data_IF_142158182230
#
_entry.id   IF_142158182230
#
_cell.length_a   1.000
_cell.length_b   1.000
_cell.length_c   1.000
_cell.angle_alpha   90.00
_cell.angle_beta   90.00
_cell.angle_gamma   90.00
#
_symmetry.space_group_name_H-M   'P 1'
#
loop_
_entity.id
_entity.type
_entity.pdbx_description
1 polymer ?
#
# COMPACT_ATOMS: atom_id res chain seq x y z
N UNK A 1 -33.25 20.49 26.87
CA UNK A 1 -32.96 19.33 26.29
C UNK A 1 -34.08 19.08 24.94
N UNK A 2 -33.50 19.27 23.71
CA UNK A 2 -34.62 18.56 22.78
C UNK A 2 -35.16 17.22 22.68
N UNK A 3 -36.15 16.70 23.23
CA UNK A 3 -36.23 15.34 23.26
C UNK A 3 -36.38 14.39 21.87
N UNK A 4 -35.69 13.19 21.55
CA UNK A 4 -34.89 12.35 20.91
C UNK A 4 -36.40 11.79 20.35
N UNK A 5 -36.99 11.89 20.78
CA UNK A 5 -38.90 11.01 20.27
C UNK A 5 -39.74 11.67 19.96
N UNK A 6 -39.46 13.50 19.74
CA UNK A 6 -40.56 14.41 19.03
C UNK A 6 -41.23 13.72 17.61
N UNK A 7 -40.84 13.24 16.53
CA UNK A 7 -41.16 12.72 15.12
C UNK A 7 -41.75 11.48 15.55
N UNK A 8 -41.41 10.39 15.80
CA UNK A 8 -42.08 9.00 16.05
C UNK A 8 -43.51 9.31 17.02
N UNK A 9 -43.64 10.27 17.92
CA UNK A 9 -44.94 10.57 18.79
C UNK A 9 -45.77 11.32 17.95
N UNK A 10 -45.06 12.32 16.58
CA UNK A 10 -45.80 12.79 15.77
C UNK A 10 -46.75 11.49 15.26
N UNK A 11 -45.94 10.71 14.31
CA UNK A 11 -46.35 10.15 13.65
C UNK A 11 -47.61 9.07 13.98
N UNK A 12 -47.41 8.67 15.33
CA UNK A 12 -48.31 7.89 15.72
C UNK A 12 -49.88 8.62 16.16
N UNK A 13 -49.27 10.11 16.92
CA UNK A 13 -50.78 10.88 17.01
C UNK A 13 -51.54 11.56 15.49
N UNK A 14 -50.68 11.46 14.26
CA UNK A 14 -51.17 10.87 13.10
C UNK A 14 -51.87 10.29 12.75
N UNK A 15 -51.70 9.29 12.76
CA UNK A 15 -52.50 7.55 12.67
C UNK A 15 -53.76 6.86 13.50
N UNK A 16 -53.37 7.88 14.62
CA UNK A 16 -54.40 7.82 15.90
C UNK A 16 -55.18 9.07 15.17
N UNK A 17 -55.25 9.95 14.63
CA UNK A 17 -56.01 11.11 14.00
C UNK A 17 -56.49 10.38 12.99
N UNK A 18 -56.20 9.76 12.25
CA UNK A 18 -56.82 9.12 10.86
C UNK A 18 -57.44 7.87 11.28
N UNK A 19 -57.25 7.52 12.06
CA UNK A 19 -58.18 6.24 13.06
C UNK A 19 -59.48 6.21 13.69
N UNK A 20 -59.34 7.69 14.21
CA UNK A 20 -60.38 8.17 15.07
C UNK A 20 -60.75 9.73 14.66
N UNK A 21 -61.65 10.05 13.47
CA UNK A 21 -62.57 11.58 12.61
C UNK A 21 -62.61 11.86 14.46
N UNK A 22 -63.05 12.07 15.07
CA UNK A 22 -63.57 12.76 15.97
C UNK A 22 -61.93 12.92 16.75
N UNK A 23 -61.70 12.35 17.35
CA UNK A 23 -60.36 12.54 18.27
C UNK A 23 -59.62 14.06 17.50
N UNK A 24 -59.94 15.37 18.52
CA UNK A 24 -59.24 16.87 18.37
C UNK A 24 -57.90 16.58 18.13
N UNK A 25 -57.53 17.45 17.30
CA UNK A 25 -56.14 17.69 17.14
C UNK A 25 -55.06 18.44 18.17
N UNK A 26 -55.70 19.44 19.51
CA UNK A 26 -54.82 19.20 21.00
C UNK A 26 -54.82 18.28 21.55
N UNK A 27 -56.35 17.40 21.63
CA UNK A 27 -56.46 16.13 22.58
C UNK A 27 -55.38 14.99 21.80
N UNK A 28 -55.43 14.95 20.86
CA UNK A 28 -53.78 13.44 20.42
C UNK A 28 -52.71 14.76 20.87
N UNK A 29 -52.98 15.85 20.38
CA UNK A 29 -51.45 16.61 20.79
C UNK A 29 -51.04 16.31 22.01
N UNK A 30 -51.95 15.79 23.10
CA UNK A 30 -51.71 16.21 24.37
C UNK A 30 -51.45 14.58 24.74
N UNK A 31 -52.23 13.94 24.62
CA UNK A 31 -51.77 12.02 24.55
C UNK A 31 -50.73 11.49 23.90
N UNK A 32 -49.82 12.26 22.99
CA UNK A 32 -48.95 11.99 22.44
C UNK A 32 -47.73 13.12 22.90
N UNK A 33 -48.00 13.92 24.00
CA UNK A 33 -46.81 14.88 24.51
C UNK A 33 -46.16 15.17 22.88
N UNK A 34 -46.88 16.00 22.13
CA UNK A 34 -46.12 16.92 20.74
C UNK A 34 -47.06 18.15 20.76
N UNK A 35 -45.99 18.72 20.21
CA UNK A 35 -46.32 20.51 20.16
C UNK A 35 -47.88 20.06 18.81
N UNK A 36 -49.39 20.65 19.19
CA UNK A 36 -50.24 20.44 18.71
C UNK A 36 -50.37 21.87 17.13
N UNK A 37 -49.21 22.48 17.08
CA UNK A 37 -48.52 23.40 16.06
C UNK A 37 -47.86 23.10 14.79
N UNK A 38 -47.08 21.85 15.57
CA UNK A 38 -46.36 21.05 14.69
C UNK A 38 -47.24 19.72 14.29
N UNK A 39 -47.99 19.10 14.91
CA UNK A 39 -49.17 18.57 14.33
C UNK A 39 -49.88 18.55 13.52
N UNK A 40 -50.67 20.08 13.29
CA UNK A 40 -51.32 20.59 12.86
C UNK A 40 -50.91 20.38 11.36
N UNK A 41 -49.80 20.98 11.33
CA UNK A 41 -48.73 21.20 9.99
C UNK A 41 -48.51 19.94 9.29
N UNK A 42 -48.10 19.09 10.15
CA UNK A 42 -48.49 17.78 9.50
C UNK A 42 -49.57 17.13 9.02
N UNK A 43 -50.38 17.26 9.68
CA UNK A 43 -51.84 17.05 9.21
C UNK A 43 -52.08 17.25 7.77
N UNK A 44 -51.23 18.34 7.40
CA UNK A 44 -51.92 19.58 6.10
C UNK A 44 -50.68 19.45 5.41
N UNK A 45 -49.73 18.20 5.35
CA UNK A 45 -48.86 17.84 4.30
C UNK A 45 -47.49 18.21 4.89
N UNK A 46 -47.45 19.30 5.86
CA UNK A 46 -46.00 19.79 5.72
C UNK A 46 -44.49 19.09 6.01
N UNK A 47 -44.01 18.89 5.58
CA UNK A 47 -43.20 17.59 6.03
C UNK A 47 -41.96 18.00 6.70
N UNK A 48 -40.99 17.18 7.27
CA UNK A 48 -40.56 17.16 8.72
C UNK A 48 -39.02 18.22 7.91
N UNK A 49 -38.76 19.26 8.89
CA UNK A 49 -37.40 19.71 8.55
C UNK A 49 -36.21 18.84 8.16
N UNK A 50 -36.58 17.74 8.60
CA UNK A 50 -35.51 16.66 8.40
C UNK A 50 -35.59 15.96 6.93
N UNK A 51 -36.50 16.01 6.79
CA UNK A 51 -37.40 15.47 5.21
C UNK A 51 -37.15 16.73 3.56
N UNK A 52 -37.49 18.08 4.48
CA UNK A 52 -37.00 18.95 3.14
C UNK A 52 -35.35 19.28 2.64
N UNK A 53 -35.35 19.10 1.72
CA UNK A 53 -34.07 19.25 1.10
C UNK A 53 -33.56 21.08 1.93
N UNK A 54 -32.65 20.77 2.33
CA UNK A 54 -31.78 22.05 2.38
C UNK A 54 -31.89 23.34 1.28
N UNK A 55 -32.64 24.34 1.28
CA UNK A 55 -32.50 25.33 0.19
C UNK A 55 -31.13 25.95 -0.16
N UNK A 56 -29.79 25.52 0.33
CA UNK A 56 -29.07 25.64 0.16
C UNK A 56 -27.81 24.58 -0.74
N UNK A 57 -28.82 23.34 -1.05
CA UNK A 57 -28.02 22.28 -1.54
C UNK A 57 -28.54 22.70 -3.27
N UNK A 58 -27.08 22.95 -3.71
CA UNK A 58 -26.94 23.66 -5.43
C UNK A 58 -27.37 22.77 -5.95
N UNK A 59 -27.35 21.26 -5.88
CA UNK A 59 -27.28 20.10 -6.60
C UNK A 59 -28.62 19.26 -6.45
N UNK A 60 -29.44 18.91 -7.62
CA UNK A 60 -30.85 18.27 -7.43
C UNK A 60 -30.49 16.92 -7.00
N UNK A 61 -31.37 15.86 -6.14
CA UNK A 61 -30.56 14.55 -6.13
C UNK A 61 -30.30 14.14 -7.78
N UNK A 62 -31.19 14.05 -9.01
CA UNK A 62 -30.69 13.69 -9.97
C UNK A 62 -28.87 13.80 -10.24
N UNK A 63 -29.28 15.20 -10.37
CA UNK A 63 -27.67 15.42 -10.53
C UNK A 63 -26.74 15.15 -9.53
N UNK A 64 -26.66 14.91 -8.41
CA UNK A 64 -25.82 14.46 -7.20
C UNK A 64 -25.71 12.56 -7.57
N UNK A 65 -26.57 11.95 -8.31
CA UNK A 65 -26.57 10.62 -8.49
C UNK A 65 -25.74 10.52 -9.77
N UNK A 66 -26.16 10.71 -11.14
CA UNK A 66 -25.03 10.85 -12.07
C UNK A 66 -23.51 11.59 -11.55
N UNK A 67 -23.27 12.19 -10.32
CA UNK A 67 -21.72 12.48 -10.15
C UNK A 67 -21.65 11.49 -9.50
N UNK A 68 -22.32 10.60 -8.48
CA UNK A 68 -21.59 9.58 -7.94
C UNK A 68 -21.64 8.79 -8.36
N UNK A 69 -22.58 8.34 -10.01
CA UNK A 69 -21.94 7.62 -10.66
C UNK A 69 -20.75 7.64 -11.20
N UNK A 70 -20.89 8.50 -12.17
CA UNK A 70 -19.17 9.11 -13.07
C UNK A 70 -18.21 8.88 -11.88
N UNK A 71 -18.28 8.94 -10.44
CA UNK A 71 -16.90 8.93 -9.32
C UNK A 71 -16.51 7.61 -9.55
N UNK A 72 -17.45 6.95 -9.40
CA UNK A 72 -17.28 5.15 -9.42
C UNK A 72 -17.01 4.76 -10.74
N UNK A 73 -17.23 5.02 -11.48
CA UNK A 73 -16.99 4.51 -12.85
C UNK A 73 -15.37 4.66 -13.36
N UNK A 74 -15.17 6.08 -13.18
CA UNK A 74 -13.64 6.55 -12.67
C UNK A 74 -12.95 6.05 -12.45
N UNK A 75 -13.57 6.02 -10.35
CA UNK A 75 -12.45 5.11 -10.02
C UNK A 75 -12.26 3.53 -10.12
N UNK A 76 -13.29 3.26 -10.79
CA UNK A 76 -13.46 1.78 -11.55
C UNK A 76 -12.35 1.83 -12.55
N UNK A 77 -12.26 2.44 -13.23
CA UNK A 77 -10.93 2.61 -14.03
C UNK A 77 -9.81 2.92 -13.69
N UNK A 78 -9.27 3.24 -12.44
CA UNK A 78 -7.97 3.40 -12.01
C UNK A 78 -7.87 4.72 -11.08
N UNK A 79 -8.79 5.72 -11.84
CA UNK A 79 -8.62 7.33 -12.25
C UNK A 79 -9.90 8.08 -11.42
N UNK A 80 -9.22 7.33 -9.81
CA UNK A 80 -10.23 8.14 -8.52
C UNK A 80 -10.31 9.65 -8.68
N UNK A 81 -11.51 10.82 -8.49
CA UNK A 81 -10.95 12.13 -8.84
C UNK A 81 -10.88 12.50 -7.70
N UNK A 82 -9.79 13.51 -7.53
CA UNK A 82 -9.58 14.55 -6.45
C UNK A 82 -11.05 15.37 -5.66
N UNK A 83 -10.78 15.99 -4.53
CA UNK A 83 -12.17 17.05 -4.13
C UNK A 83 -11.87 18.24 -5.14
N UNK A 84 -11.05 18.37 -5.46
CA UNK A 84 -11.37 19.99 -6.48
C UNK A 84 -11.72 19.27 -7.87
N UNK A 85 -11.46 17.67 -7.73
CA UNK A 85 -12.01 17.91 -9.92
C UNK A 85 -13.32 17.55 -9.25
N UNK A 86 -13.77 17.17 -8.91
CA UNK A 86 -15.41 16.65 -7.54
C UNK A 86 -16.18 17.97 -7.73
N UNK A 87 -15.32 19.04 -7.78
CA UNK A 87 -16.19 20.24 -7.47
C UNK A 87 -16.22 20.93 -8.68
N UNK A 88 -15.40 20.72 -9.70
CA UNK A 88 -15.34 21.13 -11.19
C UNK A 88 -16.54 21.02 -11.50
N UNK A 89 -17.05 19.38 -11.39
CA UNK A 89 -17.49 18.90 -12.06
C UNK A 89 -18.77 18.73 -11.75
N UNK A 90 -19.04 19.33 -10.63
CA UNK A 90 -20.81 19.94 -9.63
C UNK A 90 -20.71 21.38 -10.18
N UNK A 91 -19.66 22.08 -10.19
CA UNK A 91 -19.63 23.24 -11.27
C UNK A 91 -20.45 23.72 -12.61
N UNK A 92 -19.76 22.27 -13.25
CA UNK A 92 -20.13 22.46 -14.96
C UNK A 92 -21.26 22.17 -14.92
N UNK A 93 -22.12 21.01 -13.85
CA UNK A 93 -23.45 20.56 -14.23
C UNK A 93 -24.26 21.94 -13.52
N UNK A 94 -23.89 23.21 -12.85
CA UNK A 94 -24.55 23.72 -12.13
C UNK A 94 -24.42 24.98 -14.04
N UNK A 95 -23.30 25.34 -14.45
CA UNK A 95 -22.99 26.10 -15.73
C UNK A 95 -24.04 25.93 -16.61
N UNK A 96 -24.58 24.49 -16.64
CA UNK A 96 -25.47 24.21 -17.72
C UNK A 96 -26.87 24.76 -17.43
N UNK A 97 -26.97 25.38 -16.24
CA UNK A 97 -28.49 26.02 -15.99
C UNK A 97 -28.13 27.59 -15.53
N UNK A 98 -26.44 28.17 -15.98
CA UNK A 98 -26.52 29.44 -15.43
C UNK A 98 -26.76 29.33 -13.94
N UNK A 99 -26.21 28.34 -13.07
CA UNK A 99 -26.28 28.57 -11.59
C UNK A 99 -24.87 28.93 -10.92
N UNK A 100 -24.84 29.12 -9.90
CA UNK A 100 -23.07 29.91 -9.60
C UNK A 100 -22.45 28.64 -8.80
N UNK A 101 -21.40 28.32 -9.23
CA UNK A 101 -20.68 27.56 -9.32
C UNK A 101 -20.36 27.16 -7.64
N UNK A 102 -19.86 26.04 -6.81
CA UNK A 102 -19.86 25.32 -5.47
C UNK A 102 -18.71 25.73 -4.85
N UNK A 103 -19.25 25.89 -3.73
CA UNK A 103 -18.47 26.51 -2.71
C UNK A 103 -17.04 25.15 -2.39
N UNK A 104 -15.47 25.99 -2.17
CA UNK A 104 -14.74 25.06 -1.74
C UNK A 104 -14.42 23.76 -0.80
N UNK A 105 -15.49 23.91 -0.07
CA UNK A 105 -15.82 22.76 1.19
C UNK A 105 -16.90 22.13 0.45
N UNK A 106 -17.59 21.86 -0.41
CA UNK A 106 -18.78 21.16 -1.03
C UNK A 106 -18.82 19.66 -1.86
N UNK A 107 -17.32 19.40 -2.19
CA UNK A 107 -17.16 18.08 -2.18
C UNK A 107 -16.68 17.11 -1.08
N UNK A 108 -15.92 17.73 -0.19
CA UNK A 108 -15.75 17.48 1.31
C UNK A 108 -17.40 17.02 1.78
N UNK A 109 -18.28 18.26 1.42
CA UNK A 109 -19.37 18.04 2.44
C UNK A 109 -20.67 16.94 1.58
N UNK A 110 -20.31 16.43 0.22
CA UNK A 110 -21.10 16.37 -0.43
C UNK A 110 -20.97 14.52 -0.10
N UNK A 111 -19.27 14.25 -0.08
CA UNK A 111 -18.87 12.73 -0.13
C UNK A 111 -19.42 12.32 1.59
N UNK A 112 -19.12 13.15 1.95
CA UNK A 112 -19.84 12.75 4.03
C UNK A 112 -20.89 12.78 4.04
N UNK A 113 -21.75 12.86 3.21
CA UNK A 113 -23.48 12.56 2.82
C UNK A 113 -23.88 11.69 2.07
N UNK A 114 -22.90 10.97 1.02
CA UNK A 114 -23.03 9.71 0.54
C UNK A 114 -22.30 8.70 0.65
N UNK A 115 -23.15 7.33 0.68
CA UNK A 115 -22.41 6.52 1.72
C UNK A 115 -22.03 5.41 0.86
N UNK A 116 -22.13 5.60 -0.59
CA UNK A 116 -21.35 5.27 -1.60
C UNK A 116 -19.78 5.62 -1.48
N UNK A 117 -19.35 6.65 -1.58
CA UNK A 117 -18.53 7.55 -1.40
C UNK A 117 -17.87 7.62 -0.56
N UNK A 118 -16.33 7.48 -0.09
CA UNK A 118 -14.87 7.52 0.95
C UNK A 118 -13.79 8.74 0.31
N UNK A 119 -13.50 9.36 1.18
CA UNK A 119 -11.63 9.90 0.84
C UNK A 119 -10.90 9.35 1.31
N UNK A 120 -10.18 8.94 0.65
CA UNK A 120 -8.54 8.06 1.11
C UNK A 120 -7.79 8.79 0.54
N UNK A 121 -6.35 8.66 1.00
CA UNK A 121 -5.29 8.82 0.70
C UNK A 121 -4.84 8.40 -0.71
N UNK A 122 -4.33 8.54 -2.26
CA UNK A 122 -4.04 8.71 -3.42
C UNK A 122 -2.91 8.43 -2.66
N UNK A 123 -1.76 7.35 -2.97
CA UNK A 123 -0.44 6.70 -3.40
C UNK A 123 0.03 7.18 -4.46
N UNK A 124 1.07 7.46 -5.09
CA UNK A 124 1.30 7.21 -6.42
C UNK A 124 1.04 5.94 -7.08
N UNK A 125 0.37 5.35 -8.18
CA UNK A 125 0.76 4.06 -8.27
C UNK A 125 0.71 3.87 -9.34
N UNK A 126 1.73 3.32 -10.42
CA UNK A 126 2.08 2.78 -11.67
C UNK A 126 1.37 2.27 -12.02
N UNK A 127 0.85 3.11 -13.36
CA UNK A 127 -0.14 1.79 -14.31
C UNK A 127 0.01 0.59 -15.01
N UNK A 128 1.53 0.95 -14.85
CA UNK A 128 2.48 -0.92 -15.56
C UNK A 128 1.86 -1.70 -14.13
N UNK A 129 1.88 -1.30 -12.79
CA UNK A 129 1.40 -1.93 -11.57
C UNK A 129 0.26 -2.40 -11.66
N UNK A 130 -0.67 -1.61 -12.26
CA UNK A 130 -2.11 -1.86 -12.32
C UNK A 130 -2.36 -3.09 -13.19
N UNK A 131 -1.70 -2.55 -14.43
CA UNK A 131 -2.30 -4.11 -15.11
C UNK A 131 -1.75 -5.55 -14.91
N UNK A 132 -0.53 -5.20 -14.18
CA UNK A 132 -0.17 -6.76 -13.71
C UNK A 132 -1.11 -7.29 -12.19
N UNK A 133 -2.16 -6.55 -11.85
CA UNK A 133 -2.77 -7.03 -11.05
C UNK A 133 -4.21 -7.87 -11.79
N UNK A 134 -3.95 -7.90 -13.43
CA UNK A 134 -4.99 -8.41 -13.53
C UNK A 134 -4.88 -10.69 -13.23
N UNK A 135 -6.38 -10.69 -12.57
CA UNK A 135 -5.85 -11.94 -12.24
C UNK A 135 -6.15 -13.15 -13.03
N UNK A 136 -6.06 -13.05 -14.55
CA UNK A 136 -5.86 -14.02 -15.34
C UNK A 136 -4.38 -14.40 -15.51
N UNK A 137 -3.67 -12.76 -15.65
CA UNK A 137 -1.88 -12.89 -15.39
C UNK A 137 -1.29 -14.00 -14.52
N UNK A 138 -2.15 -13.87 -12.69
CA UNK A 138 -1.78 -14.21 -11.64
C UNK A 138 -1.94 -15.48 -11.60
N UNK A 139 -3.02 -15.75 -12.35
CA UNK A 139 -3.54 -17.35 -12.13
C UNK A 139 -2.59 -18.32 -13.31
N UNK A 140 -2.51 -17.79 -14.50
CA UNK A 140 -1.40 -18.36 -15.25
C UNK A 140 -0.03 -18.43 -14.94
N UNK A 141 0.13 -17.76 -14.23
CA UNK A 141 1.83 -17.59 -13.99
C UNK A 141 1.88 -18.67 -12.40
N UNK A 142 0.73 -19.02 -11.44
CA UNK A 142 0.32 -20.14 -10.65
C UNK A 142 0.22 -21.10 -11.23
N UNK A 143 -0.58 -20.91 -12.36
CA UNK A 143 -0.39 -22.76 -13.14
C UNK A 143 0.70 -22.77 -13.82
N UNK A 144 1.45 -22.36 -14.10
CA UNK A 144 3.30 -22.07 -14.51
C UNK A 144 4.05 -22.66 -13.52
N UNK A 145 4.11 -22.39 -12.44
CA UNK A 145 4.48 -22.63 -11.16
C UNK A 145 4.10 -24.23 -10.92
N UNK A 146 3.20 -24.49 -10.51
CA UNK A 146 2.23 -25.71 -10.87
C UNK A 146 2.73 -26.49 -11.64
N UNK A 147 3.07 -26.61 -12.91
CA UNK A 147 3.34 -27.44 -13.95
C UNK A 147 4.49 -27.80 -14.01
N UNK A 148 5.63 -26.74 -13.51
CA UNK A 148 6.83 -26.95 -13.28
C UNK A 148 7.61 -27.58 -12.51
N UNK A 149 6.69 -27.69 -11.38
CA UNK A 149 6.75 -28.30 -10.21
C UNK A 149 6.75 -29.78 -10.12
N UNK A 150 5.42 -29.85 -11.03
CA UNK A 150 5.16 -31.22 -11.55
C UNK A 150 5.57 -32.02 -12.55
N UNK A 151 6.51 -31.41 -13.36
CA UNK A 151 7.27 -31.56 -14.48
C UNK A 151 8.40 -32.27 -14.15
N UNK A 152 9.04 -31.45 -13.18
CA UNK A 152 10.56 -31.83 -12.60
C UNK A 152 10.36 -32.54 -11.40
N UNK A 153 9.46 -32.80 -10.66
CA UNK A 153 9.07 -33.27 -9.49
C UNK A 153 9.85 -32.68 -8.03
N UNK A 154 9.86 -31.61 -8.24
CA UNK A 154 10.12 -30.62 -7.20
C UNK A 154 9.60 -30.68 -6.12
N UNK A 155 10.45 -30.59 -5.08
CA UNK A 155 10.07 -30.71 -3.93
C UNK A 155 9.68 -29.70 -3.21
N UNK A 156 8.78 -29.45 -1.59
CA UNK A 156 8.56 -27.81 -1.48
C UNK A 156 9.37 -27.74 -0.76
N UNK A 157 10.52 -28.14 -0.54
CA UNK A 157 11.53 -27.64 0.45
C UNK A 157 12.97 -27.42 -0.59
N UNK A 158 12.84 -27.24 -1.72
CA UNK A 158 13.59 -27.28 -3.00
C UNK A 158 13.08 -25.94 -4.12
N UNK A 159 12.00 -25.29 -3.56
CA UNK A 159 12.02 -24.46 -3.98
C UNK A 159 11.79 -22.84 -3.28
N UNK A 160 12.81 -21.69 -3.90
CA UNK A 160 13.21 -21.01 -3.37
C UNK A 160 13.18 -19.29 -4.18
N UNK A 161 12.92 -18.06 -3.47
CA UNK A 161 12.84 -16.87 -3.81
C UNK A 161 13.99 -16.27 -3.82
N UNK A 162 14.30 -16.01 -4.82
CA UNK A 162 15.56 -14.89 -5.06
C UNK A 162 15.35 -13.04 -5.34
N UNK A 163 15.83 -12.03 -4.45
CA UNK A 163 15.40 -10.88 -5.02
C UNK A 163 16.85 -9.90 -4.10
N UNK A 164 16.69 -8.75 -4.66
CA UNK A 164 17.99 -8.12 -4.54
C UNK A 164 16.87 -6.42 -3.80
N UNK A 165 17.60 -6.13 -2.66
CA UNK A 165 17.03 -4.93 -1.89
C UNK A 165 18.29 -4.03 -1.60
N UNK A 166 17.99 -2.64 -1.64
CA UNK A 166 19.31 -1.33 -1.78
C UNK A 166 19.05 -1.08 -0.02
N UNK A 167 20.31 -0.53 0.01
CA UNK A 167 20.36 -0.12 1.36
C UNK A 167 21.38 1.38 0.58
N UNK A 168 20.67 2.60 1.12
CA UNK A 168 21.86 3.51 1.08
C UNK A 168 21.84 4.27 2.24
N UNK A 169 23.60 4.02 3.14
CA UNK A 169 23.99 4.37 4.04
C UNK A 169 23.39 5.84 4.64
N UNK A 170 23.19 5.34 6.15
CA UNK A 170 23.15 6.80 6.77
C UNK A 170 21.63 7.39 6.32
N UNK A 171 20.98 6.63 5.62
CA UNK A 171 18.96 7.46 5.38
C UNK A 171 18.28 6.47 6.52
N UNK A 172 18.03 7.81 7.15
CA UNK A 172 16.55 7.46 8.20
C UNK A 172 15.58 7.49 7.73
N UNK A 173 14.45 6.78 7.44
CA UNK A 173 13.21 6.43 7.35
C UNK A 173 12.22 7.45 7.65
N UNK A 174 11.67 7.65 7.09
CA UNK A 174 10.61 9.09 7.29
C UNK A 174 9.62 8.35 8.27
N UNK A 175 9.27 8.98 9.30
CA UNK A 175 8.44 9.14 10.65
C UNK A 175 7.87 9.93 11.27
N UNK A 176 6.98 9.92 11.94
CA UNK A 176 6.36 10.77 12.95
C UNK A 176 6.97 11.61 14.10
N UNK A 177 7.38 12.57 13.88
CA UNK A 177 7.99 13.42 15.79
C UNK A 177 7.23 13.58 16.18
N UNK A 178 7.81 13.35 17.23
CA UNK A 178 7.06 14.64 18.05
C UNK A 178 8.01 16.37 18.53
N UNK A 179 7.74 17.42 18.26
CA UNK A 179 8.36 18.23 18.14
C UNK A 179 7.28 19.74 18.83
N UNK A 180 8.48 20.98 18.77
CA UNK A 180 7.43 21.58 19.98
C UNK A 180 6.62 22.36 18.48
N UNK A 181 5.17 22.80 19.87
CA UNK A 181 4.07 23.22 19.73
C UNK A 181 4.17 24.53 18.76
N UNK A 182 5.25 25.34 18.73
CA UNK A 182 5.57 26.59 18.63
C UNK A 182 5.87 26.81 17.19
N UNK A 183 6.08 25.48 16.52
CA UNK A 183 7.24 25.57 15.40
C UNK A 183 5.70 25.42 14.15
N UNK A 184 5.86 26.75 13.21
CA UNK A 184 5.14 26.49 12.20
C UNK A 184 5.84 25.73 11.09
N UNK A 185 7.52 25.17 11.10
CA UNK A 185 7.89 24.90 10.24
C UNK A 185 7.49 23.30 10.47
N UNK A 186 8.04 22.54 9.26
CA UNK A 186 7.97 21.14 8.87
C UNK A 186 9.31 20.70 9.59
N UNK A 187 9.22 19.92 10.76
CA UNK A 187 10.19 19.10 11.75
C UNK A 187 11.37 18.38 10.61
N UNK A 188 12.73 18.98 10.89
CA UNK A 188 13.59 18.38 10.06
C UNK A 188 14.26 17.48 10.93
N UNK A 189 14.42 16.52 10.01
CA UNK A 189 15.75 15.39 10.90
C UNK A 189 17.18 15.58 10.21
N UNK A 190 17.66 15.97 11.08
CA UNK A 190 19.68 15.83 10.40
C UNK A 190 19.65 14.35 9.66
N UNK A 191 20.39 14.26 8.48
CA UNK A 191 20.69 13.03 8.19
C UNK A 191 22.36 12.82 7.97
N UNK A 192 23.17 11.46 8.32
CA UNK A 192 24.47 11.27 7.87
C UNK A 192 24.91 11.45 6.75
N UNK A 193 26.23 12.15 6.72
CA UNK A 193 26.65 12.67 5.43
C UNK A 193 26.94 11.60 4.16
N UNK A 194 27.12 10.19 4.91
CA UNK A 194 27.21 8.96 3.78
C UNK A 194 26.41 8.65 2.97
N UNK A 195 26.09 8.60 1.65
CA UNK A 195 25.26 8.31 0.62
C UNK A 195 25.90 6.91 -0.10
N UNK A 196 26.53 5.92 0.52
CA UNK A 196 27.31 4.95 -0.41
C UNK A 196 25.71 4.04 -0.21
N UNK A 197 25.67 3.10 -1.60
CA UNK A 197 24.92 2.47 -1.77
C UNK A 197 25.32 1.12 -1.12
N UNK A 198 24.70 0.46 -0.91
CA UNK A 198 24.55 -1.41 -0.09
C UNK A 198 23.53 -2.20 -0.92
N UNK A 199 23.50 -3.38 -2.25
CA UNK A 199 23.20 -4.19 -2.06
C UNK A 199 22.99 -5.43 -1.57
N UNK A 200 21.96 -5.79 -1.07
CA UNK A 200 22.28 -7.11 -0.20
C UNK A 200 21.07 -7.87 -1.50
N UNK A 201 21.89 -9.17 -1.61
CA UNK A 201 21.00 -10.57 -2.07
C UNK A 201 20.38 -11.52 -1.43
N UNK A 202 19.34 -11.86 -0.99
CA UNK A 202 18.68 -12.71 -0.34
C UNK A 202 18.36 -13.81 -1.74
N UNK A 203 18.21 -15.13 -0.41
CA UNK A 203 17.83 -16.14 -0.86
C UNK A 203 16.65 -16.53 0.06
N UNK A 204 15.52 -17.20 0.01
CA UNK A 204 14.70 -17.58 1.00
C UNK A 204 13.86 -18.91 -0.03
N UNK A 205 14.43 -19.81 1.55
CA UNK A 205 13.25 -21.07 0.67
C UNK A 205 11.69 -21.41 1.18
N UNK A 206 10.62 -22.10 0.85
CA UNK A 206 9.16 -22.19 1.13
C UNK A 206 9.34 -22.30 2.14
N UNK A 207 10.41 -22.98 3.07
CA UNK A 207 10.21 -23.70 4.60
C UNK A 207 10.69 -22.69 5.14
N UNK A 208 11.30 -21.16 4.57
CA UNK A 208 11.76 -20.18 5.85
C UNK A 208 13.38 -20.34 6.09
N UNK A 209 14.05 -21.18 5.57
CA UNK A 209 15.48 -21.33 5.41
C UNK A 209 16.00 -19.75 4.69
N UNK A 210 16.84 -19.20 5.49
CA UNK A 210 17.66 -18.45 4.35
C UNK A 210 18.93 -18.43 4.08
N UNK A 211 19.19 -17.91 2.64
CA UNK A 211 20.87 -18.56 2.25
C UNK A 211 21.51 -17.50 2.98
N UNK A 212 22.89 -17.90 3.40
CA UNK A 212 23.87 -16.65 4.01
C UNK A 212 23.86 -15.26 3.04
N UNK A 213 23.70 -14.45 3.64
CA UNK A 213 23.86 -13.32 3.20
C UNK A 213 24.58 -12.98 2.16
N UNK A 214 24.31 -12.14 0.61
CA UNK A 214 25.68 -11.60 0.07
C UNK A 214 25.41 -10.32 -0.39
N UNK A 215 26.21 -9.75 0.26
CA UNK A 215 26.37 -8.19 0.44
C UNK A 215 27.40 -7.71 -0.58
N UNK A 216 26.89 -6.78 -1.05
CA UNK A 216 27.63 -5.84 -2.41
C UNK A 216 27.55 -4.40 -1.79
N UNK A 217 28.75 -3.70 -1.95
CA UNK A 217 29.35 -2.52 -1.30
C UNK A 217 29.66 -1.88 -2.31
N UNK A 218 29.57 -0.04 -2.24
CA UNK A 218 29.94 0.60 -3.34
C UNK A 218 31.67 0.62 -2.66
N UNK A 219 32.68 0.29 -3.31
CA UNK A 219 34.33 0.65 -3.36
C UNK A 219 35.20 -0.68 -4.58
N UNK A 220 36.53 -0.37 -4.42
CA UNK A 220 37.36 -0.39 -5.20
C UNK A 220 38.18 -1.89 -4.70
N UNK A 221 38.47 -2.23 -3.20
CA UNK A 221 39.04 -2.78 -2.72
C UNK A 221 38.10 -3.43 -1.31
N UNK A 222 38.20 -4.67 -1.19
CA UNK A 222 38.18 -5.53 -0.05
C UNK A 222 38.79 -5.02 0.76
N UNK A 223 38.40 -4.72 2.94
CA UNK A 223 38.98 -4.68 3.78
C UNK A 223 38.93 -5.92 4.69
N UNK A 224 39.97 -6.23 4.90
CA UNK A 224 39.96 -7.66 6.36
C UNK A 224 39.22 -7.18 7.17
N UNK A 225 38.89 -5.93 7.91
CA UNK A 225 38.57 -5.44 8.61
C UNK A 225 37.26 -5.82 8.70
N UNK A 226 36.27 -5.58 7.75
CA UNK A 226 34.84 -5.91 7.45
C UNK A 226 34.30 -7.45 8.26
N UNK A 227 35.79 -8.28 8.16
CA UNK A 227 35.70 -9.78 8.87
C UNK A 227 35.49 -9.97 9.99
N UNK A 228 37.04 -9.38 10.18
CA UNK A 228 37.58 -9.57 11.68
C UNK A 228 36.73 -9.02 12.63
N UNK A 229 36.18 -8.19 12.49
CA UNK A 229 35.52 -7.35 13.82
C UNK A 229 33.59 -7.28 13.85
N UNK A 230 33.26 -7.68 12.78
CA UNK A 230 31.91 -8.02 12.21
C UNK A 230 31.34 -9.13 13.07
N UNK A 231 32.19 -10.40 13.94
CA UNK A 231 31.01 -11.20 13.93
C UNK A 231 30.27 -12.05 13.28
N UNK A 232 30.12 -11.82 11.62
CA UNK A 232 29.55 -12.64 10.90
C UNK A 232 30.24 -13.81 10.60
N UNK A 233 29.16 -14.70 9.88
CA UNK A 233 29.30 -15.95 9.72
C UNK A 233 30.10 -16.00 8.75
N UNK A 234 31.13 -17.03 8.73
CA UNK A 234 32.39 -17.35 7.90
C UNK A 234 31.50 -17.39 6.26
N UNK A 235 30.46 -17.68 6.50
CA UNK A 235 29.11 -18.52 4.99
C UNK A 235 28.93 -17.21 4.57
N UNK A 236 28.51 -15.72 5.03
CA UNK A 236 28.87 -14.29 4.44
C UNK A 236 29.04 -13.97 3.36
N UNK A 237 28.88 -13.25 2.64
CA UNK A 237 29.65 -13.07 1.14
C UNK A 237 29.44 -11.40 1.52
N UNK A 238 31.01 -10.71 1.46
CA UNK A 238 30.51 -9.51 0.87
C UNK A 238 31.22 -9.56 -0.48
N UNK A 239 30.83 -8.59 -1.21
CA UNK A 239 31.57 -8.27 -2.86
C UNK A 239 31.76 -6.77 -2.83
N UNK A 240 32.71 -6.65 -3.89
CA UNK A 240 32.31 -5.06 -4.05
C UNK A 240 32.44 -4.79 -5.54
N UNK A 241 31.59 -3.39 -5.83
CA UNK A 241 31.40 -3.14 -6.93
C UNK A 241 31.70 -1.55 -6.74
N UNK A 242 32.01 -1.43 -8.27
CA UNK A 242 32.17 0.78 -8.02
C UNK A 242 31.13 1.13 -7.52
N UNK A 243 29.92 1.26 -7.28
CA UNK A 243 28.61 2.10 -7.10
C UNK A 243 27.75 1.13 -6.45
N UNK A 244 28.28 -0.06 -5.91
CA UNK A 244 27.70 -1.13 -5.09
C UNK A 244 26.07 -1.79 -5.56
N UNK A 245 25.90 -1.53 -7.25
CA UNK A 245 25.30 -2.33 -7.58
C UNK A 245 25.32 -3.26 -7.96
N UNK A 246 24.54 -4.44 -8.22
CA UNK A 246 25.17 -5.43 -8.74
C UNK A 246 25.45 -5.95 -10.41
N UNK A 247 26.14 -6.32 -10.86
CA UNK A 247 26.12 -6.90 -12.24
C UNK A 247 26.26 -7.90 -12.32
N UNK A 248 26.30 -8.31 -13.90
CA UNK A 248 26.32 -10.08 -14.49
C UNK A 248 27.47 -10.62 -13.96
N UNK A 249 28.58 -10.51 -13.70
CA UNK A 249 29.39 -11.15 -12.66
C UNK A 249 29.27 -11.33 -11.23
N UNK A 250 28.34 -10.49 -10.25
CA UNK A 250 28.27 -10.67 -9.19
C UNK A 250 26.40 -11.13 -9.11
N UNK A 251 26.45 -11.04 -10.36
CA UNK A 251 24.97 -12.30 -10.38
C UNK A 251 25.50 -13.62 -10.61
N UNK A 252 26.38 -14.36 -11.20
CA UNK A 252 27.72 -15.24 -11.32
C UNK A 252 27.94 -16.13 -10.03
N UNK A 253 28.67 -14.83 -9.46
CA UNK A 253 29.28 -15.41 -7.95
C UNK A 253 27.75 -15.32 -7.02
N UNK A 254 26.69 -15.38 -7.43
CA UNK A 254 26.09 -15.15 -6.39
C UNK A 254 24.74 -16.37 -6.96
N UNK A 255 24.58 -17.20 -8.19
CA UNK A 255 24.01 -17.97 -8.44
C UNK A 255 25.06 -19.38 -7.77
N UNK A 256 26.49 -18.85 -7.96
CA UNK A 256 27.38 -20.18 -7.07
C UNK A 256 27.28 -20.61 -5.91
N UNK A 257 26.82 -19.20 -5.26
CA UNK A 257 26.71 -18.93 -3.57
C UNK A 257 25.58 -19.80 -3.21
N UNK A 258 24.51 -19.51 -4.04
CA UNK A 258 23.00 -20.59 -3.89
C UNK A 258 23.58 -21.72 -3.96
N UNK A 259 24.56 -22.14 -4.73
CA UNK A 259 24.94 -23.79 -5.03
C UNK A 259 25.40 -24.17 -4.43
N UNK A 260 26.07 -23.72 -3.62
CA UNK A 260 27.25 -24.03 -2.45
C UNK A 260 25.96 -24.36 -1.25
N UNK A 261 25.50 -23.57 -1.19
CA UNK A 261 24.38 -23.56 0.39
C UNK A 261 23.48 -24.36 0.09
N UNK A 262 22.70 -24.43 -0.86
CA UNK A 262 21.67 -25.24 -0.87
C UNK A 262 21.63 -26.76 -1.62
N UNK A 263 22.49 -27.46 -2.47
CA UNK A 263 22.67 -28.49 -2.71
C UNK A 263 22.82 -29.97 -2.10
N UNK A 264 23.14 -29.47 -0.77
CA UNK A 264 23.77 -30.44 0.42
C UNK A 264 22.11 -30.95 0.78
N UNK A 265 21.29 -29.42 1.01
CA UNK A 265 19.95 -29.11 1.52
C UNK A 265 18.89 -29.80 0.64
N UNK A 266 19.38 -30.27 -0.86
CA UNK A 266 18.48 -30.59 -1.78
C UNK A 266 17.78 -32.14 -1.41
N UNK A 267 16.55 -31.85 -0.98
CA UNK A 267 15.43 -33.17 -1.32
C UNK A 267 15.13 -33.89 -2.32
N UNK A 268 14.96 -33.08 -3.93
CA UNK A 268 14.98 -34.01 -4.78
C UNK A 268 16.18 -33.72 -5.64
N UNK A 269 15.68 -34.18 -7.13
CA UNK A 269 16.51 -33.40 -7.92
C UNK A 269 17.08 -32.79 -8.51
N UNK A 270 16.05 -31.63 -8.25
CA UNK A 270 16.10 -30.23 -8.96
C UNK A 270 15.36 -28.89 -7.73
N UNK A 271 15.83 -27.68 -7.96
CA UNK A 271 15.58 -26.77 -7.08
C UNK A 271 14.83 -26.08 -8.35
N UNK A 272 13.79 -25.46 -7.93
CA UNK A 272 13.32 -24.16 -8.31
C UNK A 272 13.86 -22.85 -7.33
N UNK A 273 14.27 -21.90 -8.36
CA UNK A 273 14.15 -20.39 -8.27
C UNK A 273 13.40 -19.74 -8.65
N UNK A 274 12.92 -18.97 -8.19
CA UNK A 274 11.77 -17.73 -8.36
C UNK A 274 12.49 -16.86 -8.12
N UNK A 275 12.40 -15.83 -9.52
CA UNK A 275 12.98 -14.71 -9.01
C UNK A 275 12.22 -13.67 -10.34
N UNK A 276 12.75 -12.19 -10.10
CA UNK A 276 11.63 -11.35 -11.10
C UNK A 276 12.54 -11.27 -12.02
N UNK A 277 11.91 -10.44 -13.18
CA UNK A 277 12.34 -10.07 -14.55
C UNK A 277 13.47 -9.79 -14.89
N UNK A 278 14.87 -9.17 -14.06
CA UNK A 278 15.86 -8.14 -13.97
C UNK A 278 17.07 -8.81 -15.06
N UNK A 279 17.60 -7.79 -15.82
CA UNK A 279 18.31 -8.43 -16.66
C UNK A 279 19.61 -9.20 -15.91
N UNK A 280 20.16 -8.75 -14.91
CA UNK A 280 21.52 -9.31 -14.04
C UNK A 280 21.12 -11.00 -14.09
N UNK A 281 19.89 -11.40 -14.41
CA UNK A 281 20.09 -12.80 -14.16
C UNK A 281 19.54 -13.29 -15.01
N UNK A 282 19.85 -12.99 -16.32
CA UNK A 282 19.17 -13.50 -17.93
C UNK A 282 20.19 -13.89 -18.65
N UNK A 283 21.85 -13.66 -17.85
CA UNK A 283 22.81 -13.95 -18.76
C UNK A 283 22.70 -14.58 -19.14
N UNK A 284 23.47 -15.82 -20.49
CA UNK A 284 23.96 -16.58 -21.28
C UNK A 284 23.96 -17.60 -20.18
N UNK A 285 25.16 -17.11 -19.85
CA UNK A 285 26.20 -17.77 -18.60
C UNK A 285 25.17 -18.51 -17.43
N UNK A 286 24.41 -17.52 -16.62
CA UNK A 286 23.45 -17.78 -15.64
C UNK A 286 22.89 -18.77 -15.77
N UNK A 287 21.98 -18.92 -17.10
CA UNK A 287 21.56 -19.65 -17.66
C UNK A 287 21.70 -21.37 -17.80
N UNK A 288 23.14 -21.31 -18.33
CA UNK A 288 23.51 -22.44 -18.63
C UNK A 288 24.41 -23.03 -17.01
N UNK A 289 24.54 -22.53 -16.20
CA UNK A 289 25.14 -22.68 -14.74
C UNK A 289 23.98 -23.29 -14.13
N UNK A 290 22.60 -22.61 -13.95
CA UNK A 290 21.66 -22.87 -13.54
C UNK A 290 20.91 -24.41 -13.99
N UNK A 291 21.16 -24.75 -15.17
CA UNK A 291 20.89 -25.73 -15.92
C UNK A 291 21.61 -27.00 -15.73
N UNK A 292 22.85 -26.77 -15.99
CA UNK A 292 23.99 -28.04 -15.63
C UNK A 292 23.96 -27.91 -14.06
N UNK A 293 23.64 -27.54 -12.86
CA UNK A 293 23.63 -27.46 -11.56
C UNK A 293 22.00 -27.86 -11.01
N UNK A 294 21.17 -28.42 -11.72
CA UNK A 294 19.85 -28.36 -11.91
C UNK A 294 19.18 -28.05 -11.12
N UNK A 295 19.05 -26.48 -11.97
CA UNK A 295 18.39 -25.29 -10.94
C UNK A 295 17.49 -24.69 -12.24
N UNK A 296 16.13 -24.89 -11.73
CA UNK A 296 14.59 -24.74 -12.73
C UNK A 296 14.76 -23.24 -12.29
N UNK A 297 14.87 -22.34 -13.32
CA UNK A 297 14.52 -20.47 -13.17
C UNK A 297 13.06 -20.15 -13.14
N UNK A 298 12.16 -19.56 -12.57
CA UNK A 298 10.88 -19.15 -13.20
C UNK A 298 11.36 -17.93 -12.92
N UNK A 299 11.09 -16.84 -13.93
CA UNK A 299 10.84 -15.51 -14.11
C UNK A 299 9.08 -15.06 -13.34
N UNK A 300 9.44 -14.57 -12.61
CA UNK A 300 7.50 -13.29 -12.24
C UNK A 300 6.98 -12.46 -13.09
N UNK A 301 6.11 -12.69 -13.62
CA UNK A 301 4.87 -11.57 -14.45
C UNK A 301 6.17 -9.87 -14.31
N UNK A 302 6.10 -9.52 -15.34
CA UNK A 302 6.69 -8.15 -15.03
C UNK A 302 5.93 -7.23 -14.29
N UNK A 303 6.39 -6.20 -13.58
CA UNK A 303 5.92 -5.13 -12.82
C UNK A 303 4.80 -6.00 -11.40
N UNK A 304 5.11 -7.53 -11.79
CA UNK A 304 4.60 -8.02 -10.24
C UNK A 304 5.29 -8.36 -8.63
N UNK A 305 6.43 -7.71 -8.91
CA UNK A 305 7.04 -7.67 -7.60
C UNK A 305 6.59 -7.56 -6.37
N UNK A 306 5.06 -6.60 -6.47
CA UNK A 306 4.68 -6.14 -5.39
C UNK A 306 3.82 -7.15 -4.48
N UNK A 307 3.39 -7.98 -5.43
CA UNK A 307 2.29 -8.74 -5.05
C UNK A 307 2.66 -10.16 -5.26
N UNK A 308 4.06 -10.71 -6.04
CA UNK A 308 4.09 -12.01 -5.86
C UNK A 308 5.06 -12.18 -5.39
N UNK A 309 6.35 -10.67 -5.45
CA UNK A 309 7.70 -11.23 -4.88
C UNK A 309 7.77 -11.13 -3.44
N UNK A 310 7.80 -12.80 -2.63
CA UNK A 310 8.08 -12.92 -1.14
C UNK A 310 9.03 -11.92 -0.48
N UNK A 311 9.84 -11.70 -0.68
CA UNK A 311 10.77 -11.12 -0.43
C UNK A 311 10.72 -9.72 -0.01
N UNK A 312 9.57 -9.35 -1.19
CA UNK A 312 9.55 -8.00 -0.98
C UNK A 312 8.41 -7.67 -0.23
N UNK A 313 7.21 -8.27 -0.40
CA UNK A 313 6.43 -8.02 0.55
C UNK A 313 6.03 -8.90 1.96
N UNK A 314 7.19 -9.38 2.31
CA UNK A 314 6.97 -9.97 3.89
C UNK A 314 8.31 -9.85 4.64
N UNK A 315 9.88 -9.95 3.49
CA UNK A 315 11.04 -9.83 4.52
C UNK A 315 11.37 -8.07 4.42
N UNK A 316 11.98 -7.62 3.52
CA UNK A 316 12.49 -6.43 2.50
C UNK A 316 11.83 -5.10 4.02
N UNK A 317 10.45 -5.09 4.01
CA UNK A 317 9.84 -4.03 4.38
C UNK A 317 10.57 -4.30 6.05
N UNK A 318 10.05 -5.12 7.20
CA UNK A 318 10.85 -5.25 8.03
C UNK A 318 12.15 -5.36 7.96
N UNK A 319 13.36 -5.90 7.39
CA UNK A 319 14.68 -5.53 7.50
C UNK A 319 15.02 -4.13 6.91
N UNK A 320 14.27 -2.97 6.15
CA UNK A 320 14.60 -1.37 6.08
C UNK A 320 14.13 -0.99 7.53
N UNK A 321 12.87 -1.30 8.43
CA UNK A 321 12.87 -0.50 9.02
C UNK A 321 13.67 -0.88 10.27
N UNK A 322 14.53 -2.46 10.35
CA UNK A 322 15.17 -2.28 11.57
C UNK A 322 16.47 -1.72 11.12
N UNK A 323 17.05 -1.38 10.46
CA UNK A 323 18.11 -0.62 9.35
C UNK A 323 18.14 1.02 9.53
N UNK A 324 16.82 1.60 9.48
CA UNK A 324 16.76 2.64 9.82
C UNK A 324 16.52 2.96 11.24
N UNK A 325 16.03 2.58 12.34
CA UNK A 325 16.25 2.34 13.61
C UNK A 325 17.77 2.57 14.25
N UNK A 326 18.29 1.41 13.52
CA UNK A 326 19.70 1.50 14.01
C UNK A 326 20.77 2.56 13.74
N UNK A 327 20.67 3.14 12.36
CA UNK A 327 20.69 4.81 12.09
C UNK A 327 20.32 5.81 13.14
N UNK A 328 19.03 5.53 13.33
CA UNK A 328 18.55 6.72 14.27
C UNK A 328 19.47 6.41 15.67
N UNK A 329 19.53 5.58 16.51
CA UNK A 329 20.11 5.06 17.40
C UNK A 329 21.77 5.67 17.37
N UNK A 330 22.49 5.11 16.19
CA UNK A 330 23.45 5.90 15.71
C UNK A 330 23.64 7.17 15.74
N UNK A 331 22.78 7.88 15.31
CA UNK A 331 22.27 9.42 15.41
C UNK A 331 22.04 9.94 16.80
N UNK A 332 21.39 9.76 17.52
CA UNK A 332 21.43 9.69 18.53
C UNK A 332 22.51 9.32 19.83
N UNK A 333 22.85 8.85 19.45
CA UNK A 333 24.77 8.51 20.17
C UNK A 333 25.66 9.67 19.44
N UNK A 334 25.64 10.54 18.25
CA UNK A 334 26.12 11.56 18.01
C UNK A 334 26.93 11.02 17.01
N UNK A 335 26.89 10.39 16.22
CA UNK A 335 27.42 9.12 14.92
C UNK A 335 27.00 10.04 13.98
N UNK A 336 27.23 10.90 13.16
CA UNK A 336 26.47 11.85 12.13
C UNK A 336 27.63 11.53 11.10
N UNK A 337 28.21 10.47 10.69
CA UNK A 337 28.69 9.96 9.44
C UNK A 337 29.09 8.07 9.81
N UNK A 338 28.54 7.79 8.71
CA UNK A 338 27.99 6.35 8.81
C UNK A 338 28.93 5.90 7.81
N UNK A 339 30.00 4.89 8.17
CA UNK A 339 31.07 4.51 7.38
C UNK A 339 30.64 2.92 6.87
N UNK A 340 31.31 2.11 6.32
CA UNK A 340 31.28 0.66 6.32
C UNK A 340 31.14 -0.38 7.52
N UNK A 341 32.86 0.23 8.12
CA UNK A 341 32.69 -0.47 9.44
C UNK A 341 31.98 0.29 10.10
N UNK A 342 30.83 0.83 10.35
CA UNK A 342 29.53 0.99 11.08
C UNK A 342 28.19 0.25 10.93
N UNK A 343 28.36 -0.33 9.10
CA UNK A 343 27.54 -1.08 8.62
C UNK A 343 27.57 -1.77 9.13
N UNK A 344 28.64 -2.57 9.22
CA UNK A 344 29.30 -4.28 9.71
C UNK A 344 29.69 -4.61 10.67
N UNK A 345 28.53 -4.07 11.94
CA UNK A 345 29.42 -3.87 13.16
C UNK A 345 29.68 -5.80 13.77
#
# INVERSE_FOLDING_TARGET
>A
MPHKNDESQLVLAIQAMQSDPKLRLRVAARIYSVDHRKLGRRLEGVPSRRDIQANSRKLTNLEESVLVQYILDLAAKGFPPRLSVVEDMASRLLATRDASRVGSRWASNFVKRRVELQTRFQRKYDYQRAKCEDPEVINGWFELVRNTIAKYGIDEADIYNFDETGFMMGVISTAMVVTSSDGRAKAKKVQPGNREWVTVIQGVSSQGWAVPPFIIVAGKNHLTSWYENSGFSSDWVISVTENGWTTNERGMDWIQHFEKHTKARSVGGYRLLVLDGHESHHSDEFEEYCKEHNIITLCMPAHSSHLLQPLDVGCFGPLKQAYGRQIEDMMQAHISHITKDDFFP
#
